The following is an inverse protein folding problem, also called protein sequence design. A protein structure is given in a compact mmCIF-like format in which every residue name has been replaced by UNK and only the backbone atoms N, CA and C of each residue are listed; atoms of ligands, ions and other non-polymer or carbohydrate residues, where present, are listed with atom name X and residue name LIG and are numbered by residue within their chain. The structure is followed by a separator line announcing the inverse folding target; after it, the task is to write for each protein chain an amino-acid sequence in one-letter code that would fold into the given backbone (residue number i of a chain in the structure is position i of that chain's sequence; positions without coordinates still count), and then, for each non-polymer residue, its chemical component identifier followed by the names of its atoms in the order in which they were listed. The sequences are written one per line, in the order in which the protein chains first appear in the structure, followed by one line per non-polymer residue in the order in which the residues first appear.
data_IF_057424579193
#
_entry.id   IF_057424579193
#
_cell.length_a   1.000
_cell.length_b   1.000
_cell.length_c   1.000
_cell.angle_alpha   90.00
_cell.angle_beta   90.00
_cell.angle_gamma   90.00
#
_symmetry.space_group_name_H-M   'P 1'
#
loop_
_entity.id
_entity.type
_entity.pdbx_description
1 polymer ?
#
# COMPACT_ATOMS: atom_id res chain seq x y z
N UNK A 1 -13.71 57.20 -12.53
CA UNK A 1 -13.94 56.14 -11.01
C UNK A 1 -13.53 55.13 -11.74
N UNK A 2 -12.62 54.24 -11.73
CA UNK A 2 -11.93 52.92 -12.35
C UNK A 2 -12.55 51.49 -11.38
N UNK A 3 -12.83 50.76 -11.95
CA UNK A 3 -13.49 49.49 -11.51
C UNK A 3 -12.44 49.00 -10.70
N UNK A 4 -12.34 47.77 -9.79
CA UNK A 4 -11.49 46.85 -9.69
C UNK A 4 -11.34 45.92 -10.38
N UNK A 5 -10.55 45.38 -10.93
CA UNK A 5 -9.71 43.97 -11.64
C UNK A 5 -9.79 42.80 -10.23
N UNK A 6 -10.55 41.65 -10.27
CA UNK A 6 -10.31 40.38 -9.47
C UNK A 6 -9.12 40.19 -9.90
N UNK A 7 -8.17 39.96 -8.78
CA UNK A 7 -6.76 39.15 -8.33
C UNK A 7 -6.87 37.82 -9.42
N UNK A 8 -6.21 37.38 -10.20
CA UNK A 8 -5.80 36.56 -10.29
C UNK A 8 -4.69 35.55 -9.18
N UNK A 9 -5.51 35.53 -8.14
CA UNK A 9 -4.59 34.43 -7.56
C UNK A 9 -4.21 33.37 -7.82
N UNK A 10 -3.16 33.02 -8.05
CA UNK A 10 -2.51 31.83 -9.06
C UNK A 10 -2.84 30.98 -7.93
N UNK A 11 -3.21 29.29 -7.88
CA UNK A 11 -3.55 28.07 -7.24
C UNK A 11 -2.25 28.02 -7.60
N UNK A 12 -1.08 28.21 -7.22
CA UNK A 12 0.36 27.99 -6.92
C UNK A 12 -0.15 26.22 -6.41
N UNK A 13 -0.27 25.19 -6.94
CA UNK A 13 -0.21 24.03 -6.02
C UNK A 13 1.15 23.83 -5.68
N UNK A 14 1.23 23.97 -4.31
CA UNK A 14 2.39 23.46 -3.88
C UNK A 14 2.86 21.94 -4.51
N UNK A 15 4.17 21.60 -4.95
CA UNK A 15 4.16 20.44 -5.08
C UNK A 15 4.34 19.70 -4.12
N UNK A 16 3.93 18.35 -4.22
CA UNK A 16 3.39 17.41 -3.06
C UNK A 16 4.52 16.50 -2.86
N UNK A 17 5.24 17.21 -1.85
CA UNK A 17 6.56 16.72 -1.02
C UNK A 17 6.49 15.64 -0.12
N UNK A 18 5.87 14.98 0.14
CA UNK A 18 5.02 13.88 1.08
C UNK A 18 4.98 12.76 0.19
N UNK A 19 5.47 12.57 -1.12
CA UNK A 19 5.74 11.53 -1.36
C UNK A 19 6.71 10.74 -0.98
N UNK A 20 6.71 8.91 -1.00
CA UNK A 20 7.90 8.04 -0.77
C UNK A 20 9.14 8.29 -1.93
N UNK A 21 10.41 8.67 -1.78
CA UNK A 21 11.23 8.94 -2.74
C UNK A 21 12.09 7.52 -2.74
N UNK A 22 13.04 7.42 -3.76
CA UNK A 22 13.51 5.73 -4.23
C UNK A 22 14.44 5.64 -2.65
N UNK A 23 15.25 6.43 -1.53
CA UNK A 23 15.91 5.89 -0.87
C UNK A 23 14.42 5.91 0.54
N UNK A 24 13.46 6.11 0.51
CA UNK A 24 12.50 5.74 2.05
C UNK A 24 12.12 4.35 1.27
N UNK A 25 11.75 4.17 0.16
CA UNK A 25 11.53 3.13 -0.61
C UNK A 25 12.54 1.49 -0.25
N UNK A 26 13.50 1.97 -0.51
CA UNK A 26 14.81 1.09 -0.26
C UNK A 26 14.88 0.89 1.52
N UNK A 27 14.89 1.78 1.74
CA UNK A 27 14.76 1.77 3.84
C UNK A 27 13.84 0.92 4.04
N UNK A 28 12.69 1.23 3.67
CA UNK A 28 11.29 -0.07 4.03
C UNK A 28 11.43 -1.39 3.32
N UNK A 29 12.13 -1.93 2.32
CA UNK A 29 12.42 -2.92 2.23
C UNK A 29 13.74 -3.57 2.98
N UNK A 30 14.54 -2.71 3.36
CA UNK A 30 15.49 -3.08 4.39
C UNK A 30 15.08 -3.40 5.72
N UNK A 31 14.05 -2.26 6.43
CA UNK A 31 13.21 -2.67 7.59
C UNK A 31 12.30 -4.15 7.59
N UNK A 32 11.65 -4.39 5.98
CA UNK A 32 11.10 -5.51 5.85
C UNK A 32 11.75 -6.50 5.90
N UNK A 33 13.16 -6.34 5.55
CA UNK A 33 14.29 -7.36 5.58
C UNK A 33 14.79 -8.20 7.41
N UNK A 34 14.93 -7.15 7.48
CA UNK A 34 15.11 -6.83 9.24
C UNK A 34 14.17 -7.71 9.86
N UNK A 35 12.85 -7.32 9.79
CA UNK A 35 11.58 -7.31 10.25
C UNK A 35 11.71 -9.13 10.04
N UNK A 36 11.82 -9.57 8.91
CA UNK A 36 12.29 -11.47 8.37
C UNK A 36 13.17 -12.41 9.06
N UNK A 37 13.94 -11.51 9.74
CA UNK A 37 14.82 -12.44 10.72
C UNK A 37 14.30 -12.37 12.04
N UNK A 38 13.24 -11.91 12.35
CA UNK A 38 12.37 -12.12 13.92
C UNK A 38 11.14 -13.26 13.35
N UNK A 39 10.55 -12.48 12.12
CA UNK A 39 9.11 -12.98 12.14
C UNK A 39 9.30 -13.57 10.70
N UNK A 40 8.92 -15.39 10.53
CA UNK A 40 9.09 -15.64 9.01
C UNK A 40 7.45 -15.34 8.66
N UNK A 41 6.52 -14.82 8.99
CA UNK A 41 5.97 -14.50 8.00
C UNK A 41 5.35 -12.66 7.54
N UNK A 42 6.72 -12.44 7.68
CA UNK A 42 6.35 -10.97 7.55
C UNK A 42 6.59 -10.71 5.96
N UNK A 43 5.52 -9.97 5.61
CA UNK A 43 5.67 -10.02 3.76
C UNK A 43 6.45 -8.90 3.38
N UNK A 44 6.82 -8.91 2.20
CA UNK A 44 7.31 -7.80 1.17
C UNK A 44 6.79 -6.79 0.62
N UNK A 45 7.17 -5.76 0.65
CA UNK A 45 6.77 -4.48 -0.28
C UNK A 45 5.97 -4.32 -0.68
N UNK A 46 5.90 -4.64 -1.59
CA UNK A 46 4.72 -4.81 -2.69
C UNK A 46 3.33 -5.38 -2.49
N UNK A 47 3.78 -6.50 -1.30
CA UNK A 47 2.22 -6.79 -0.59
C UNK A 47 1.82 -6.13 0.56
N UNK A 48 2.93 -5.24 1.43
CA UNK A 48 2.35 -4.49 2.22
C UNK A 48 1.78 -3.21 1.50
N UNK A 49 2.20 -3.03 0.11
CA UNK A 49 1.38 -1.50 -0.78
C UNK A 49 0.08 -2.19 -1.30
N UNK A 50 -0.23 -3.25 -1.41
CA UNK A 50 -1.56 -3.81 -2.21
C UNK A 50 -2.47 -3.48 -0.79
N UNK A 51 -1.87 -4.17 0.67
CA UNK A 51 -2.66 -4.56 1.49
C UNK A 51 -3.04 -2.90 2.41
N UNK A 52 -2.08 -2.06 1.77
CA UNK A 52 -2.20 -0.47 2.49
C UNK A 52 -3.31 -0.23 1.57
N UNK A 53 -3.22 -0.47 0.57
CA UNK A 53 -4.45 0.39 -0.87
C UNK A 53 -5.39 -0.13 -0.23
N UNK A 54 -5.59 -1.40 -0.04
CA UNK A 54 -7.03 -2.06 0.07
C UNK A 54 -7.50 -1.30 1.91
N UNK A 55 -6.75 -1.28 2.67
CA UNK A 55 -7.26 -0.97 3.83
C UNK A 55 -7.67 0.93 3.48
N UNK A 56 -6.74 1.59 2.97
CA UNK A 56 -7.91 3.29 2.43
C UNK A 56 -8.82 2.99 1.76
N UNK A 57 -9.09 2.05 0.70
CA UNK A 57 -10.24 1.67 0.21
C UNK A 57 -11.71 1.07 1.38
N UNK A 58 -11.12 1.19 2.53
CA UNK A 58 -12.25 0.46 3.39
C UNK A 58 -13.63 1.18 3.72
N UNK A 59 -14.77 0.90 4.16
CA UNK A 59 -15.48 2.13 4.44
C UNK A 59 -15.16 2.89 6.15
N UNK A 60 -14.58 2.02 6.64
CA UNK A 60 -14.26 2.77 7.85
C UNK A 60 -12.98 2.77 7.92
N UNK A 61 -12.23 3.81 9.01
CA UNK A 61 -10.81 3.73 8.58
C UNK A 61 -10.24 2.63 10.02
N UNK A 62 -9.00 1.97 9.47
CA UNK A 62 -8.85 0.77 10.11
C UNK A 62 -7.31 1.30 11.24
N UNK A 63 -7.15 1.31 12.00
CA UNK A 63 -6.38 1.94 13.05
C UNK A 63 -5.15 1.08 13.10
N UNK A 64 -4.11 1.96 13.11
CA UNK A 64 -2.83 0.93 13.23
C UNK A 64 -2.73 -0.10 14.54
N UNK A 65 -3.73 0.20 15.42
CA UNK A 65 -3.34 -1.22 16.40
C UNK A 65 -4.46 -1.96 16.40
N UNK A 66 -5.12 -2.21 15.38
CA UNK A 66 -5.83 -3.28 14.64
C UNK A 66 -5.06 -3.90 13.42
N UNK A 67 -5.08 -2.96 12.45
CA UNK A 67 -4.29 -3.43 11.21
C UNK A 67 -2.60 -4.24 11.43
N UNK A 68 -2.02 -3.36 12.11
CA UNK A 68 -0.40 -3.77 12.67
C UNK A 68 -0.35 -5.20 12.83
N UNK A 69 -0.78 -5.68 13.90
CA UNK A 69 -0.27 -7.04 14.35
C UNK A 69 -1.25 -8.31 13.09
N UNK A 70 -2.09 -7.52 12.58
CA UNK A 70 -2.54 -8.67 11.54
C UNK A 70 -1.69 -8.93 10.13
N UNK A 71 -0.96 -7.56 9.67
CA UNK A 71 -0.05 -7.80 8.91
C UNK A 71 1.76 -7.99 9.56
N UNK A 72 2.27 -7.87 10.72
CA UNK A 72 3.52 -7.95 11.08
C UNK A 72 3.37 -9.03 12.26
N UNK A 73 2.33 -9.29 12.72
CA UNK A 73 2.18 -10.37 14.22
C UNK A 73 1.28 -11.47 14.26
N UNK A 74 0.50 -11.56 15.28
CA UNK A 74 -0.45 -12.85 15.44
C UNK A 74 -1.54 -12.71 14.73
N UNK A 75 -1.91 -11.26 14.28
CA UNK A 75 -3.33 -11.19 14.19
C UNK A 75 -4.05 -10.88 15.75
N UNK A 76 -3.87 -10.53 16.41
CA UNK A 76 -4.24 -10.27 17.58
C UNK A 76 -4.44 -8.74 17.83
N UNK A 77 -5.47 -7.83 18.03
CA UNK A 77 -5.87 -6.59 18.26
C UNK A 77 -5.25 -6.22 19.27
N UNK A 78 -4.62 -5.17 19.38
CA UNK A 78 -3.37 -4.77 20.38
C UNK A 78 -5.05 -3.43 21.20
N UNK A 79 -4.94 -4.11 22.59
CA UNK A 79 -5.64 -2.99 23.88
C UNK A 79 -4.56 -2.33 23.74
N UNK A 80 -5.15 -0.67 23.38
CA UNK A 80 -4.81 0.62 23.49
C UNK A 80 -5.73 1.53 24.00
N UNK A 81 -5.10 1.86 25.17
CA UNK A 81 -5.35 2.94 25.90
C UNK A 81 -5.95 4.34 25.25
N UNK A 82 -6.69 5.53 24.96
CA UNK A 82 -6.83 6.46 24.34
C UNK A 82 -6.12 7.53 24.61
N UNK A 83 -5.19 7.57 23.18
CA UNK A 83 -3.74 8.46 23.51
C UNK A 83 -2.56 7.91 24.00
N UNK A 84 -3.17 6.43 24.30
CA UNK A 84 -1.58 5.73 24.55
C UNK A 84 -0.47 5.66 22.79
N UNK A 85 0.78 5.73 23.17
CA UNK A 85 1.30 4.68 22.12
C UNK A 85 1.37 3.54 21.99
N UNK A 86 1.20 2.91 20.61
CA UNK A 86 1.16 1.39 20.21
C UNK A 86 2.28 0.91 21.32
N UNK A 87 1.63 -0.71 21.57
CA UNK A 87 2.47 -1.32 22.28
C UNK A 87 3.64 -1.87 20.70
N UNK A 88 5.19 -2.19 21.32
CA UNK A 88 5.91 -2.67 20.49
C UNK A 88 5.72 -4.09 20.68
N UNK A 89 5.22 -4.31 18.85
CA UNK A 89 5.38 -5.57 18.21
C UNK A 89 6.23 -6.29 18.18
N UNK A 90 6.60 -7.43 18.30
CA UNK A 90 7.56 -8.24 18.34
C UNK A 90 8.38 -8.43 17.28
N UNK A 91 7.80 -8.18 16.37
CA UNK A 91 8.60 -8.44 15.14
C UNK A 91 9.45 -7.14 14.90
N UNK A 92 9.42 -6.24 15.85
CA UNK A 92 10.07 -4.85 15.66
C UNK A 92 11.26 -5.21 16.65
N UNK A 93 12.57 -4.71 16.40
CA UNK A 93 13.76 -4.44 17.09
C UNK A 93 13.67 -3.81 18.60
N UNK A 94 12.83 -2.27 18.40
CA UNK A 94 12.94 -1.69 19.19
C UNK A 94 11.76 -0.79 18.80
N UNK A 95 11.14 0.28 20.08
CA UNK A 95 10.45 1.26 19.60
C UNK A 95 10.72 2.54 18.72
N UNK A 96 11.67 2.49 17.91
CA UNK A 96 12.67 3.43 17.37
C UNK A 96 12.27 3.02 16.23
N UNK A 97 13.03 1.71 15.64
CA UNK A 97 12.27 1.09 14.28
C UNK A 97 10.76 0.63 14.08
N UNK A 98 9.77 0.92 15.03
CA UNK A 98 8.32 0.60 15.00
C UNK A 98 8.21 1.78 14.59
N UNK A 99 8.30 3.16 14.96
CA UNK A 99 7.97 4.16 14.82
C UNK A 99 8.04 4.91 13.38
N UNK A 100 9.87 4.40 13.04
CA UNK A 100 10.18 4.50 11.83
C UNK A 100 9.50 3.71 10.40
N UNK A 101 9.27 2.68 10.80
CA UNK A 101 8.30 1.99 9.84
C UNK A 101 6.80 2.61 9.35
N UNK A 102 6.15 3.00 10.84
CA UNK A 102 4.70 3.89 10.66
C UNK A 102 5.11 5.32 10.29
N UNK A 103 5.84 5.70 10.10
CA UNK A 103 6.67 7.23 9.81
C UNK A 103 6.40 6.77 8.14
N UNK A 104 6.69 5.96 7.83
CA UNK A 104 7.16 5.86 5.96
C UNK A 104 5.97 5.29 5.45
N UNK A 105 4.77 3.94 6.39
CA UNK A 105 3.57 4.05 5.70
C UNK A 105 2.66 5.39 5.86
N UNK A 106 2.79 5.85 7.01
CA UNK A 106 1.81 7.49 6.93
C UNK A 106 2.29 7.88 6.00
N UNK A 107 3.30 8.55 5.20
CA UNK A 107 3.62 8.87 3.74
C UNK A 107 3.47 8.12 2.81
N UNK A 108 3.45 6.99 2.54
CA UNK A 108 2.77 6.25 1.73
C UNK A 108 1.32 6.39 1.67
N UNK A 109 1.10 6.05 2.88
CA UNK A 109 -0.44 6.25 3.21
C UNK A 109 -1.43 7.51 2.56
N UNK A 110 -0.49 8.27 2.72
CA UNK A 110 -1.04 10.07 2.18
C UNK A 110 -1.25 10.52 1.42
N UNK A 111 0.24 9.58 0.61
CA UNK A 111 -0.04 9.35 -0.92
C UNK A 111 -1.06 9.10 -1.92
N UNK A 112 -0.92 7.54 -1.58
CA UNK A 112 -1.95 6.62 -2.13
C UNK A 112 -3.57 7.55 -2.04
N UNK A 113 -3.69 8.13 -0.99
CA UNK A 113 -5.53 8.35 -0.26
C UNK A 113 -5.21 10.01 -1.60
N UNK A 114 -4.15 10.70 -1.70
CA UNK A 114 -4.08 11.63 -2.42
C UNK A 114 -4.69 11.38 -4.12
N UNK A 115 -3.83 10.57 -4.25
CA UNK A 115 -3.76 9.46 -5.84
C UNK A 115 -5.38 9.42 -5.98
N UNK A 116 -6.19 8.14 -5.13
CA UNK A 116 -7.04 7.51 -5.12
C UNK A 116 -8.04 8.67 -5.19
N UNK A 117 -7.74 10.20 -4.43
CA UNK A 117 -8.90 10.80 -4.37
C UNK A 117 -8.91 12.07 -5.61
N UNK A 118 -7.74 11.91 -6.66
CA UNK A 118 -7.48 12.91 -7.97
C UNK A 118 -8.26 12.59 -8.86
N UNK A 119 -9.06 13.89 -9.11
CA UNK A 119 -9.77 13.33 -10.30
C UNK A 119 -9.38 13.07 -12.09
N UNK A 120 -8.39 11.91 -12.19
CA UNK A 120 -7.14 11.57 -13.22
C UNK A 120 -7.79 11.39 -14.11
N UNK A 121 -7.42 11.75 -15.36
CA UNK A 121 -8.05 11.76 -16.93
C UNK A 121 -7.37 10.63 -17.56
N UNK A 122 -5.98 10.52 -17.52
CA UNK A 122 -5.35 9.69 -17.63
C UNK A 122 -3.84 8.87 -17.09
N UNK A 123 -3.53 7.35 -16.88
CA UNK A 123 -2.54 7.26 -16.43
C UNK A 123 -1.30 7.26 -16.04
N UNK A 124 -1.13 8.19 -17.24
CA UNK A 124 0.10 9.30 -17.75
C UNK A 124 0.34 10.71 -16.71
N UNK A 125 -0.93 11.23 -15.91
CA UNK A 125 -0.75 12.18 -15.32
C UNK A 125 0.06 12.14 -13.66
N UNK A 126 0.34 12.81 -13.40
CA UNK A 126 1.27 12.72 -12.04
C UNK A 126 0.75 12.07 -10.71
N UNK A 127 -0.46 12.51 -10.70
CA UNK A 127 -1.63 12.11 -9.72
C UNK A 127 -1.98 10.47 -9.84
N UNK A 128 -1.96 10.34 -10.64
CA UNK A 128 -2.78 9.03 -11.26
C UNK A 128 -2.10 7.94 -10.40
N UNK A 129 -2.61 7.06 -9.41
CA UNK A 129 -2.53 5.85 -8.50
C UNK A 129 -1.11 5.04 -9.17
N UNK A 130 -0.28 4.94 -8.70
CA UNK A 130 0.28 3.58 -9.18
C UNK A 130 1.17 3.15 -7.95
N UNK A 131 0.74 1.45 -8.18
CA UNK A 131 1.05 0.69 -7.42
C UNK A 131 2.46 0.11 -7.18
N UNK A 132 3.04 -0.26 -6.17
CA UNK A 132 4.62 -0.47 -6.01
C UNK A 132 4.33 -2.04 -6.12
N UNK A 133 4.44 -2.32 -7.19
CA UNK A 133 4.59 -3.36 -8.20
C UNK A 133 5.70 -3.79 -9.30
N UNK A 134 6.58 -4.35 -8.60
CA UNK A 134 8.07 -4.82 -9.59
C UNK A 134 7.15 -5.80 -10.63
N UNK A 135 7.68 -5.76 -11.57
CA UNK A 135 7.75 -6.77 -12.91
C UNK A 135 9.06 -7.27 -13.07
N UNK A 136 9.25 -8.17 -11.95
CA UNK A 136 10.44 -9.21 -11.80
C UNK A 136 10.40 -10.27 -13.45
N UNK A 137 9.46 -10.32 -14.24
CA UNK A 137 9.89 -11.36 -15.14
C UNK A 137 10.59 -10.56 -16.20
N UNK A 138 10.01 -8.88 -16.27
CA UNK A 138 10.81 -8.00 -17.46
C UNK A 138 11.88 -7.81 -16.49
N UNK A 139 12.34 -7.95 -15.56
CA UNK A 139 13.96 -7.82 -15.06
C UNK A 139 14.48 -8.80 -15.31
N UNK A 140 13.83 -9.80 -15.06
CA UNK A 140 14.97 -11.05 -15.41
C UNK A 140 14.90 -11.32 -16.66
N UNK A 141 14.16 -11.05 -17.81
CA UNK A 141 14.23 -10.91 -19.67
C UNK A 141 15.60 -10.19 -19.85
N UNK A 142 15.43 -8.78 -18.98
CA UNK A 142 16.63 -7.89 -19.33
C UNK A 142 18.13 -8.41 -19.09
N UNK A 143 17.76 -9.50 -17.98
CA UNK A 143 19.41 -9.63 -17.23
C UNK A 143 20.10 -10.89 -18.74
N UNK A 144 21.46 -10.43 -18.45
CA UNK A 144 22.13 -11.19 -19.02
C UNK A 144 21.85 -13.09 -19.07
N UNK A 145 22.32 -13.72 -20.51
CA UNK A 145 22.03 -15.38 -20.75
C UNK A 145 22.10 -16.31 -19.43
N UNK A 146 23.76 -15.70 -19.23
CA UNK A 146 24.41 -16.77 -17.34
C UNK A 146 22.96 -16.00 -16.40
N UNK A 147 22.75 -15.13 -16.46
CA UNK A 147 22.27 -14.31 -14.86
C UNK A 147 20.29 -15.36 -15.09
N UNK A 148 19.98 -15.73 -16.05
CA UNK A 148 18.28 -15.93 -16.30
C UNK A 148 18.63 -17.60 -16.40
N UNK A 149 20.05 -18.22 -16.59
CA UNK A 149 19.88 -19.74 -16.23
C UNK A 149 19.65 -19.73 -14.55
N UNK A 150 20.30 -18.65 -13.69
CA UNK A 150 20.24 -19.24 -12.38
C UNK A 150 18.42 -19.04 -12.43
N UNK A 151 17.86 -18.49 -12.77
CA UNK A 151 16.65 -18.58 -12.35
C UNK A 151 15.74 -19.53 -13.20
N UNK A 152 16.16 -20.18 -14.32
CA UNK A 152 15.48 -21.31 -15.09
C UNK A 152 14.72 -22.29 -13.45
N UNK A 153 13.54 -22.60 -13.45
CA UNK A 153 12.88 -23.16 -12.83
C UNK A 153 12.44 -22.78 -11.43
N UNK A 154 12.54 -21.26 -10.88
CA UNK A 154 12.22 -20.76 -9.96
C UNK A 154 10.35 -20.31 -10.15
N UNK A 155 9.63 -20.41 -9.23
CA UNK A 155 8.12 -20.09 -9.21
C UNK A 155 8.52 -18.39 -9.30
N UNK A 156 7.95 -17.16 -10.30
CA UNK A 156 8.66 -16.10 -10.50
C UNK A 156 6.98 -15.75 -10.70
N UNK A 157 6.47 -14.77 -9.78
CA UNK A 157 5.12 -14.24 -9.53
C UNK A 157 5.03 -13.82 -10.79
N UNK A 158 3.31 -13.56 -11.40
CA UNK A 158 2.87 -12.46 -12.36
C UNK A 158 2.79 -10.93 -12.22
N UNK A 159 3.30 -9.77 -13.01
CA UNK A 159 3.08 -8.57 -12.29
C UNK A 159 2.08 -8.56 -11.46
N UNK A 160 2.12 -7.92 -10.57
CA UNK A 160 1.53 -7.20 -9.91
C UNK A 160 -0.03 -8.25 -8.88
N UNK A 161 0.70 -9.66 -9.45
CA UNK A 161 0.25 -10.92 -8.41
C UNK A 161 0.55 -10.55 -6.69
N UNK A 162 1.88 -10.55 -5.93
CA UNK A 162 1.95 -9.94 -4.57
C UNK A 162 1.43 -8.88 -4.21
N UNK A 163 1.25 -8.00 -4.95
CA UNK A 163 0.65 -6.47 -4.39
C UNK A 163 -1.29 -6.79 -4.41
N UNK A 164 -1.87 -7.91 -5.31
CA UNK A 164 -3.17 -8.21 -5.44
C UNK A 164 -3.36 -9.64 -4.40
N UNK A 165 -1.83 -10.22 -3.40
CA UNK A 165 -2.51 -10.99 -2.53
C UNK A 165 -2.50 -10.24 -1.29
N UNK A 166 -1.27 -9.29 -1.73
CA UNK A 166 -1.42 -8.05 -0.19
C UNK A 166 -2.93 -7.37 0.18
N UNK A 167 -3.74 -6.82 -1.31
CA UNK A 167 -4.41 -6.31 -1.19
C UNK A 167 -6.14 -6.91 -0.57
N UNK A 168 -5.86 -8.56 -1.26
CA UNK A 168 -6.92 -9.38 -1.04
C UNK A 168 -6.79 -9.73 0.27
N UNK A 169 -6.16 -10.31 1.03
CA UNK A 169 -5.16 -10.30 2.60
C UNK A 169 -6.49 -9.40 3.47
N UNK A 170 -6.39 -8.22 3.00
CA UNK A 170 -7.12 -7.07 3.96
C UNK A 170 -8.49 -7.23 3.15
N UNK A 171 -8.73 -7.27 2.12
CA UNK A 171 -10.14 -7.70 1.99
C UNK A 171 -11.00 -9.22 3.02
N UNK A 172 -10.31 -10.07 2.85
CA UNK A 172 -10.26 -11.28 3.92
C UNK A 172 -10.63 -10.95 5.03
N UNK A 173 -9.63 -10.19 5.85
CA UNK A 173 -9.39 -9.99 7.50
C UNK A 173 -11.02 -8.86 7.32
N UNK A 174 -10.83 -7.81 6.83
CA UNK A 174 -12.32 -6.83 6.83
C UNK A 174 -13.68 -6.86 5.90
N UNK A 175 -14.10 -8.53 6.19
CA UNK A 175 -15.01 -8.45 5.24
C UNK A 175 -15.99 -8.34 5.71
N UNK A 176 -16.49 -7.45 6.85
CA UNK A 176 -17.84 -6.40 6.95
C UNK A 176 -17.03 -4.67 6.51
N UNK A 177 -16.55 -4.51 6.20
CA UNK A 177 -15.78 -2.99 5.79
C UNK A 177 -15.92 -3.17 4.50
N UNK A 178 -16.13 -4.45 3.76
CA UNK A 178 -16.25 -4.67 2.23
C UNK A 178 -17.25 -5.39 1.63
N UNK A 179 -18.31 -5.41 2.67
CA UNK A 179 -19.49 -5.91 2.16
C UNK A 179 -20.63 -5.44 1.23
N UNK A 180 -21.32 -6.12 0.63
CA UNK A 180 -21.57 -5.48 -0.72
C UNK A 180 -22.68 -4.19 -0.42
N UNK A 181 -22.86 -3.34 -1.11
CA UNK A 181 -22.96 -1.78 -0.94
C UNK A 181 -24.74 -2.57 -1.39
N UNK A 182 -26.08 -1.79 -0.43
CA UNK A 182 -27.26 -1.84 -0.86
C UNK A 182 -27.73 -1.52 -2.21
N UNK A 183 -26.73 -0.42 -2.78
CA UNK A 183 -27.39 0.01 -4.23
C UNK A 183 -26.60 -1.09 -4.96
N UNK A 184 -27.37 -1.16 -5.91
CA UNK A 184 -27.39 -2.38 -7.08
C UNK A 184 -26.32 -2.33 -7.96
N UNK A 185 -26.04 -0.63 -8.76
CA UNK A 185 -25.04 -0.32 -9.15
C UNK A 185 -23.66 -0.61 -8.68
N UNK A 186 -23.76 -0.04 -7.64
CA UNK A 186 -22.46 -0.07 -6.63
C UNK A 186 -22.05 -0.85 -6.24
N UNK A 187 -22.55 -2.18 -6.07
CA UNK A 187 -22.64 -3.64 -5.36
C UNK A 187 -22.17 -4.25 -7.05
N UNK A 188 -22.47 -3.84 -8.17
CA UNK A 188 -22.21 -4.59 -9.66
C UNK A 188 -20.28 -3.88 -9.56
N UNK A 189 -19.91 -2.19 -8.96
CA UNK A 189 -18.99 -2.07 -9.27
C UNK A 189 -17.82 -2.20 -8.57
N UNK A 190 -18.43 -2.94 -7.58
CA UNK A 190 -17.67 -3.73 -6.55
C UNK A 190 -17.37 -4.66 -6.89
N UNK A 191 -18.01 -5.65 -7.17
CA UNK A 191 -17.92 -7.13 -7.48
C UNK A 191 -16.99 -7.03 -8.58
N UNK A 192 -17.30 -6.21 -9.65
CA UNK A 192 -16.06 -6.34 -11.39
C UNK A 192 -14.65 -6.11 -10.47
N UNK A 193 -14.56 -4.96 -9.86
CA UNK A 193 -13.08 -4.00 -9.41
C UNK A 193 -12.80 -5.22 -8.91
N UNK A 194 -13.62 -6.31 -7.46
CA UNK A 194 -12.80 -7.28 -6.65
C UNK A 194 -12.48 -8.39 -7.98
N UNK A 195 -13.21 -8.86 -8.53
CA UNK A 195 -13.23 -10.01 -9.71
C UNK A 195 -11.58 -9.18 -10.37
N UNK A 196 -11.41 -8.11 -10.65
CA UNK A 196 -10.10 -8.08 -11.48
C UNK A 196 -9.04 -8.08 -10.59
N UNK A 197 -9.28 -7.69 -9.24
CA UNK A 197 -8.25 -8.05 -8.20
C UNK A 197 -7.78 -9.45 -8.21
N UNK A 198 -8.91 -10.01 -7.64
CA UNK A 198 -8.81 -11.71 -7.67
C UNK A 198 -8.15 -12.27 -8.64
N UNK A 199 -8.54 -11.93 -10.08
CA UNK A 199 -7.47 -12.28 -11.17
C UNK A 199 -6.14 -12.21 -11.62
N UNK A 200 -5.70 -11.25 -10.61
CA UNK A 200 -3.92 -11.15 -10.65
C UNK A 200 -3.42 -12.31 -9.75
N UNK A 201 -4.28 -12.59 -8.66
CA UNK A 201 -3.72 -13.66 -7.56
C UNK A 201 -3.43 -14.89 -8.31
N UNK A 202 -3.81 -15.55 -9.86
CA UNK A 202 -3.65 -16.45 -10.09
C UNK A 202 -2.85 -16.63 -11.38
#
# INVERSE_FOLDING_TARGET
MSAPTPSQDAANAAPVTSALGADELDELDTLLDDLRSRGEEIPQWEFCDGFLTALICTRRPIAAAEYLPMLLGDGGELDVADGAPLPLLPAFKDAEQQARFLQLWDLRWNEVTAQLDADVKSLDEDMAFQPEAMDMRGAIAALPEEERADMEGQEIPSFGQVWALGFMFAVENWPEDWATPRDKEAAQWLDDALESIVALTE
#
